data_IF_128487560472
#
_entry.id   IF_128487560472
#
_cell.length_a   1.000
_cell.length_b   1.000
_cell.length_c   1.000
_cell.angle_alpha   90.00
_cell.angle_beta   90.00
_cell.angle_gamma   90.00
#
_symmetry.space_group_name_H-M   'P 1'
#
loop_
_entity.id
_entity.type
_entity.pdbx_description
1 polymer ?
#
# COMPACT_ATOMS: atom_id res chain seq x y z
N UNK A 1 36.35 6.31 -27.33
CA UNK A 1 36.59 6.09 -25.71
C UNK A 1 35.55 6.89 -25.07
N UNK A 2 35.19 8.22 -25.67
CA UNK A 2 34.08 8.89 -24.82
C UNK A 2 32.84 8.27 -25.45
N UNK A 3 32.75 7.69 -26.67
CA UNK A 3 31.17 6.79 -26.80
C UNK A 3 31.22 6.00 -25.67
N UNK A 4 31.86 5.38 -25.24
CA UNK A 4 31.67 4.04 -24.48
C UNK A 4 31.24 4.57 -22.82
N UNK A 5 31.91 5.61 -22.80
CA UNK A 5 31.87 6.28 -21.45
C UNK A 5 29.94 6.72 -21.13
N UNK A 6 29.79 7.89 -22.41
CA UNK A 6 28.37 8.05 -22.46
C UNK A 6 27.15 6.80 -22.57
N UNK A 7 27.51 5.88 -23.08
CA UNK A 7 26.72 4.31 -23.30
C UNK A 7 26.85 3.85 -21.83
N UNK A 8 27.33 3.64 -21.12
CA UNK A 8 27.39 3.58 -19.76
C UNK A 8 26.78 4.58 -19.36
N UNK A 9 26.75 5.43 -18.76
CA UNK A 9 26.11 6.63 -18.05
C UNK A 9 24.62 6.27 -18.63
N UNK A 10 24.50 6.40 -19.64
CA UNK A 10 22.76 6.26 -19.94
C UNK A 10 22.09 4.45 -19.54
N UNK A 11 22.69 3.95 -19.50
CA UNK A 11 22.46 2.45 -19.02
C UNK A 11 22.66 2.10 -17.57
N UNK A 12 23.25 3.04 -17.04
CA UNK A 12 23.12 3.48 -15.46
C UNK A 12 22.00 3.92 -14.70
N UNK A 13 21.91 5.16 -16.09
CA UNK A 13 20.62 6.06 -15.83
C UNK A 13 19.12 5.12 -15.67
N UNK A 14 19.15 4.65 -17.04
CA UNK A 14 17.93 3.48 -17.56
C UNK A 14 17.79 2.73 -16.08
N UNK A 15 18.29 1.55 -15.73
CA UNK A 15 18.55 0.89 -14.64
C UNK A 15 18.22 1.37 -13.45
N UNK A 16 18.34 2.48 -13.10
CA UNK A 16 18.00 2.94 -11.82
C UNK A 16 17.19 3.53 -11.59
N UNK A 17 16.56 3.79 -12.71
CA UNK A 17 14.98 4.38 -13.01
C UNK A 17 13.81 3.30 -12.61
N UNK A 18 14.25 2.12 -13.57
CA UNK A 18 13.64 0.40 -13.39
C UNK A 18 13.79 0.50 -11.89
N UNK A 19 14.45 0.36 -11.19
CA UNK A 19 14.95 -0.40 -9.77
C UNK A 19 13.55 0.72 -8.59
N UNK A 20 13.19 1.88 -8.96
CA UNK A 20 12.86 2.89 -7.99
C UNK A 20 11.31 2.50 -8.04
N UNK A 21 11.08 2.63 -9.65
CA UNK A 21 9.10 2.82 -9.66
C UNK A 21 8.75 1.47 -10.20
N UNK A 22 9.28 0.72 -10.43
CA UNK A 22 8.80 -1.16 -11.35
C UNK A 22 8.51 -2.18 -10.31
N UNK A 23 7.00 -2.20 -9.96
CA UNK A 23 6.25 -3.23 -9.64
C UNK A 23 6.77 -4.64 -10.25
N UNK A 24 6.89 -5.44 -9.82
CA UNK A 24 7.13 -7.15 -10.92
C UNK A 24 5.34 -7.26 -11.43
N UNK A 25 5.74 -7.59 -12.33
CA UNK A 25 4.38 -8.20 -13.37
C UNK A 25 3.78 -9.30 -12.44
N UNK A 26 4.21 -9.81 -11.49
CA UNK A 26 3.83 -11.06 -10.87
C UNK A 26 2.68 -9.92 -9.61
N UNK A 27 3.83 -8.94 -9.09
CA UNK A 27 2.99 -8.05 -7.85
C UNK A 27 1.88 -7.15 -8.28
N UNK A 28 2.04 -6.47 -9.55
CA UNK A 28 0.83 -6.10 -10.01
C UNK A 28 -0.16 -6.86 -10.28
N UNK A 29 0.08 -8.16 -10.94
CA UNK A 29 -1.51 -8.83 -10.94
C UNK A 29 -2.07 -9.25 -9.32
N UNK A 30 -1.04 -9.85 -8.37
CA UNK A 30 -1.67 -9.88 -7.18
C UNK A 30 -1.96 -8.65 -6.32
N UNK A 31 -1.43 -7.69 -6.50
CA UNK A 31 -2.26 -6.19 -6.40
C UNK A 31 -3.32 -6.14 -6.75
N UNK A 32 -3.47 -6.24 -7.84
CA UNK A 32 -5.13 -6.28 -8.50
C UNK A 32 -6.56 -6.84 -7.83
N UNK A 33 -5.77 -8.24 -7.55
CA UNK A 33 -6.70 -9.21 -7.11
C UNK A 33 -6.90 -8.63 -5.61
N UNK A 34 -5.83 -8.34 -4.71
CA UNK A 34 -5.70 -7.76 -3.20
C UNK A 34 -6.92 -6.66 -3.11
N UNK A 35 -6.59 -5.46 -4.37
CA UNK A 35 -7.43 -4.18 -4.47
C UNK A 35 -9.17 -4.94 -4.27
N UNK A 36 -9.24 -5.56 -5.36
CA UNK A 36 -10.42 -6.07 -6.01
C UNK A 36 -10.99 -7.04 -4.48
N UNK A 37 -10.62 -8.20 -4.03
CA UNK A 37 -10.70 -8.74 -2.80
C UNK A 37 -10.93 -7.62 -1.39
N UNK A 38 -10.35 -6.72 -0.98
CA UNK A 38 -10.71 -6.07 0.09
C UNK A 38 -11.38 -5.59 -0.31
N UNK A 39 -12.07 -4.49 -1.25
CA UNK A 39 -12.81 -3.77 -1.84
C UNK A 39 -14.45 -4.23 -1.37
N UNK A 40 -14.33 -5.88 -1.46
CA UNK A 40 -15.74 -6.65 -1.51
C UNK A 40 -15.34 -6.92 0.16
N UNK A 41 -14.89 -7.10 0.62
CA UNK A 41 -14.86 -7.33 2.02
C UNK A 41 -13.86 -8.61 2.40
N UNK A 42 -13.56 -9.06 1.48
CA UNK A 42 -12.94 -10.82 1.42
C UNK A 42 -11.33 -10.36 1.63
N UNK A 43 -11.22 -10.36 3.40
CA UNK A 43 -9.94 -10.02 3.75
C UNK A 43 -9.35 -11.21 4.02
N UNK A 44 -9.78 -12.15 4.39
CA UNK A 44 -9.08 -13.62 4.19
C UNK A 44 -8.30 -14.14 2.88
N UNK A 45 -8.89 -14.06 2.01
CA UNK A 45 -8.86 -14.04 0.47
C UNK A 45 -7.89 -13.79 0.20
N UNK A 46 -7.60 -11.69 -0.01
CA UNK A 46 -6.85 -10.98 -0.20
C UNK A 46 -5.71 -11.28 0.70
N UNK A 47 -5.70 -11.49 1.91
CA UNK A 47 -4.20 -11.62 3.01
C UNK A 47 -3.49 -13.02 2.28
N UNK A 48 -4.04 -14.01 1.27
CA UNK A 48 -3.77 -14.95 0.84
C UNK A 48 -2.67 -14.57 -0.17
N UNK A 49 -2.85 -13.70 -0.97
CA UNK A 49 -2.18 -13.13 -1.64
C UNK A 49 -1.45 -11.86 -1.65
N UNK A 50 -1.75 -11.34 -0.49
CA UNK A 50 -0.46 -10.57 0.48
C UNK A 50 1.13 -11.30 0.64
N UNK A 51 0.81 -11.98 1.12
CA UNK A 51 1.50 -13.94 1.57
C UNK A 51 2.85 -13.47 0.62
N UNK A 52 2.11 -13.63 -0.51
CA UNK A 52 2.78 -13.78 -2.27
C UNK A 52 3.72 -12.48 -2.59
N UNK A 53 3.41 -11.41 -2.11
CA UNK A 53 3.83 -10.00 -2.38
C UNK A 53 5.52 -10.55 -1.91
N UNK A 54 6.03 -9.98 -2.93
CA UNK A 54 7.84 -9.39 -2.94
C UNK A 54 7.49 -8.18 -2.45
N UNK A 55 6.97 -6.77 -2.94
CA UNK A 55 7.15 -5.36 -2.83
C UNK A 55 5.85 -5.11 -1.60
N UNK A 56 5.40 -4.68 -0.92
CA UNK A 56 4.78 -4.32 0.20
C UNK A 56 4.54 -2.46 0.38
N UNK A 57 5.09 -2.47 -1.21
CA UNK A 57 4.70 -0.75 -0.99
C UNK A 57 3.41 -0.20 -1.15
N UNK A 58 2.31 -1.06 -1.55
CA UNK A 58 0.88 -0.46 -1.64
C UNK A 58 0.33 -0.56 -0.86
N UNK A 59 0.80 -1.40 0.65
CA UNK A 59 0.40 -2.03 1.65
C UNK A 59 -0.37 -0.86 2.30
N UNK A 60 -0.30 0.29 2.53
CA UNK A 60 -0.59 1.75 3.28
C UNK A 60 -1.67 1.24 2.65
N UNK A 61 -2.03 1.43 0.97
CA UNK A 61 -3.44 1.61 0.43
C UNK A 61 -4.56 0.67 0.70
N UNK A 62 -4.15 -0.63 0.64
CA UNK A 62 -4.84 -1.88 0.79
C UNK A 62 -5.25 -1.87 2.69
N UNK A 63 -4.79 -1.55 3.57
CA UNK A 63 -4.62 -1.46 5.01
C UNK A 63 -5.92 -0.33 4.75
N UNK A 64 -6.02 0.43 4.32
CA UNK A 64 -7.16 2.00 4.48
C UNK A 64 -8.54 1.57 3.93
N UNK A 65 -7.88 0.77 2.48
CA UNK A 65 -9.56 -0.13 2.61
C UNK A 65 -10.10 -0.69 3.18
N UNK A 66 -9.29 -1.72 4.26
CA UNK A 66 -10.08 -2.70 5.34
C UNK A 66 -10.03 -1.68 6.30
N UNK A 67 -9.70 -1.00 7.43
CA UNK A 67 -9.99 0.19 8.40
C UNK A 67 -11.19 0.95 7.62
N UNK A 68 -11.49 1.68 6.09
CA UNK A 68 -12.31 2.31 6.21
C UNK A 68 -13.84 1.57 5.39
N UNK A 69 -13.92 0.51 5.47
CA UNK A 69 -14.76 -0.64 4.76
C UNK A 69 -15.94 -0.34 5.21
N UNK A 70 -17.43 0.06 4.58
CA UNK A 70 -18.38 0.58 5.31
C UNK A 70 -18.61 -0.70 6.07
N UNK A 71 -18.55 -2.31 5.91
CA UNK A 71 -19.75 -3.04 6.65
C UNK A 71 -19.13 -4.25 7.01
N UNK A 72 -18.11 -4.55 6.61
CA UNK A 72 -17.24 -5.71 6.50
C UNK A 72 -16.47 -5.96 7.39
N UNK A 73 -16.03 -4.71 8.44
CA UNK A 73 -14.62 -4.02 9.18
C UNK A 73 -15.18 -3.01 10.21
N UNK A 74 -15.17 -3.04 11.35
CA UNK A 74 -15.26 -2.07 12.32
C UNK A 74 -13.98 -1.67 12.96
N UNK A 75 -13.19 -0.33 12.60
CA UNK A 75 -12.21 -0.37 13.15
C UNK A 75 -12.15 0.01 14.79
N UNK A 76 -11.07 -0.34 15.27
CA UNK A 76 -10.68 0.44 16.62
C UNK A 76 -9.71 1.35 16.65
N UNK A 77 -10.43 2.26 17.32
CA UNK A 77 -9.07 3.33 17.60
C UNK A 77 -7.74 3.22 17.84
N UNK A 78 -7.20 2.18 17.88
CA UNK A 78 -6.12 1.61 17.93
C UNK A 78 -5.65 1.42 16.68
N UNK A 79 -6.40 0.38 15.70
CA UNK A 79 -5.86 0.12 14.73
C UNK A 79 -5.84 1.33 13.66
N UNK A 80 -6.78 2.74 13.82
CA UNK A 80 -6.41 3.33 12.90
C UNK A 80 -5.60 4.78 13.70
N UNK A 81 -4.72 4.44 14.77
CA UNK A 81 -4.05 5.15 15.28
C UNK A 81 -2.58 4.55 14.86
N UNK A 82 -2.59 3.33 14.73
CA UNK A 82 -1.50 2.30 14.05
C UNK A 82 -0.85 2.76 12.80
N UNK A 83 -2.48 2.42 12.09
CA UNK A 83 -2.10 2.95 10.57
C UNK A 83 -1.51 4.61 10.37
N UNK A 84 -2.03 5.29 11.05
CA UNK A 84 -1.76 6.88 10.95
C UNK A 84 -0.58 7.11 11.89
N UNK A 85 0.19 6.41 12.17
CA UNK A 85 1.66 6.56 12.96
C UNK A 85 2.44 5.66 11.48
N UNK A 86 2.61 5.16 10.63
CA UNK A 86 3.02 4.77 9.72
C UNK A 86 3.19 5.23 8.28
N UNK A 87 1.47 6.09 8.19
CA UNK A 87 1.32 6.32 6.63
C UNK A 87 0.30 8.05 6.98
N UNK A 88 1.50 8.37 8.02
CA UNK A 88 0.24 10.08 8.27
C UNK A 88 0.71 11.24 6.80
N UNK A 89 1.39 10.79 6.01
CA UNK A 89 1.56 11.42 4.87
C UNK A 89 0.73 11.00 4.02
N UNK A 90 -0.09 9.67 3.86
CA UNK A 90 -0.58 8.89 3.08
C UNK A 90 -1.84 9.49 2.26
N UNK A 91 -2.63 9.94 1.18
CA UNK A 91 -4.01 9.72 0.10
C UNK A 91 -5.26 10.15 1.23
N UNK A 92 -5.17 9.05 2.25
CA UNK A 92 -5.93 8.44 3.07
C UNK A 92 -5.90 8.86 4.55
N UNK A 93 -4.90 9.43 5.02
CA UNK A 93 -4.91 9.99 6.45
C UNK A 93 -5.98 10.72 6.74
N UNK A 94 -6.13 11.90 6.13
CA UNK A 94 -7.55 12.49 6.59
C UNK A 94 -8.93 11.87 7.43
N UNK A 95 -8.99 10.84 6.76
CA UNK A 95 -9.98 10.23 6.26
C UNK A 95 -10.30 9.03 7.24
N UNK A 96 -8.99 8.58 7.62
CA UNK A 96 -8.72 7.78 9.19
C UNK A 96 -8.65 8.28 10.06
N UNK A 97 -7.75 9.81 9.95
CA UNK A 97 -7.62 10.73 11.11
C UNK A 97 -9.49 10.90 11.74
N UNK A 98 -10.29 11.26 10.99
CA UNK A 98 -11.44 11.84 11.56
C UNK A 98 -12.69 10.36 11.66
N UNK A 99 -12.00 9.28 11.24
CA UNK A 99 -13.13 7.65 12.17
C UNK A 99 -12.26 8.29 13.41
N UNK A 100 -10.68 8.20 13.13
CA UNK A 100 -10.06 7.97 14.78
C UNK A 100 -10.63 8.87 15.64
N UNK A 101 -10.82 10.19 15.56
CA UNK A 101 -11.57 10.78 16.38
C UNK A 101 -12.73 10.29 17.08
N UNK A 102 -13.25 10.08 15.84
CA UNK A 102 -14.67 9.35 16.23
C UNK A 102 -15.04 7.80 17.37
N UNK A 103 -13.81 7.16 17.09
CA UNK A 103 -13.47 6.02 17.81
C UNK A 103 -12.75 6.09 19.13
N UNK A 104 -12.15 7.39 19.29
CA UNK A 104 -11.59 7.93 20.91
C UNK A 104 -12.00 7.21 21.75
N UNK A 105 -11.98 6.97 22.70
CA UNK A 105 -11.97 6.26 23.96
C UNK A 105 -12.68 7.68 24.94
N UNK A 106 -13.80 7.83 25.75
CA UNK A 106 -13.85 8.46 26.49
C UNK A 106 -12.75 8.36 27.82
N UNK A 107 -12.23 9.59 27.87
CA UNK A 107 -11.10 9.50 28.80
C UNK A 107 -9.81 10.16 28.75
#
# INVERSE_FOLDING_TARGET
MDRMKIIVLLIVTFFYSDSIFALSSKDIGLYKSIFNDYRNGNFDKGDKDIAKLDDLILMGHVQALKLLHPTAHRSSFLELRDWLSEYSDHYEARRIYKLGVRRKPDG
#
